data_IF_351348106486
#
_entry.id   IF_351348106486
#
_cell.length_a   1.000
_cell.length_b   1.000
_cell.length_c   1.000
_cell.angle_alpha   90.00
_cell.angle_beta   90.00
_cell.angle_gamma   90.00
#
_symmetry.space_group_name_H-M   'P 1'
#
loop_
_entity.id
_entity.type
_entity.pdbx_description
1 polymer ?
#
# COMPACT_ATOMS: atom_id res chain seq x y z
N UNK A 1 -13.54 4.29 -40.33
CA UNK A 1 -12.38 3.92 -39.51
C UNK A 1 -12.22 4.78 -38.14
N UNK A 2 -12.47 4.17 -36.99
CA UNK A 2 -12.37 4.24 -35.80
C UNK A 2 -11.10 4.47 -35.34
N UNK A 3 -10.50 5.50 -35.07
CA UNK A 3 -9.49 6.14 -34.56
C UNK A 3 -9.32 5.22 -33.27
N UNK A 4 -8.33 4.86 -33.11
CA UNK A 4 -8.48 3.80 -31.43
C UNK A 4 -7.95 4.96 -30.35
N UNK A 5 -8.60 5.83 -29.82
CA UNK A 5 -8.40 6.70 -29.08
C UNK A 5 -8.42 5.40 -27.20
N UNK A 6 -7.13 4.59 -27.51
CA UNK A 6 -6.31 3.43 -26.39
C UNK A 6 -4.84 3.45 -26.10
N UNK A 7 -4.28 4.89 -26.25
CA UNK A 7 -2.85 5.11 -25.96
C UNK A 7 -2.70 6.29 -25.09
N UNK A 8 -3.16 6.18 -23.90
CA UNK A 8 -2.92 7.09 -23.25
C UNK A 8 -2.40 7.26 -21.35
N UNK A 9 -2.53 5.56 -21.93
CA UNK A 9 -2.03 5.37 -20.26
C UNK A 9 -0.57 4.05 -20.63
N UNK A 10 0.70 4.27 -20.71
CA UNK A 10 1.34 3.80 -19.81
C UNK A 10 2.97 4.50 -20.23
N UNK A 11 2.95 5.09 -18.98
CA UNK A 11 4.41 5.63 -18.90
C UNK A 11 4.52 5.64 -17.38
N UNK A 12 4.86 4.24 -17.06
CA UNK A 12 5.07 3.90 -15.52
C UNK A 12 4.30 3.86 -14.78
N UNK A 13 3.39 2.36 -14.94
CA UNK A 13 2.77 1.36 -13.88
C UNK A 13 3.92 -0.06 -14.05
N UNK A 14 4.57 -0.38 -13.17
CA UNK A 14 5.76 -1.58 -13.39
C UNK A 14 4.34 -2.61 -12.78
N UNK A 15 4.55 -3.83 -13.62
CA UNK A 15 3.73 -5.02 -13.13
C UNK A 15 4.50 -6.26 -11.54
N UNK A 16 3.89 -6.19 -11.10
CA UNK A 16 4.47 -7.49 -10.00
C UNK A 16 5.17 -8.26 -10.49
N UNK A 17 5.32 -8.97 -11.76
CA UNK A 17 6.30 -9.48 -12.20
C UNK A 17 7.68 -9.14 -12.52
N UNK A 18 7.55 -7.46 -12.36
CA UNK A 18 9.11 -6.96 -12.87
C UNK A 18 9.72 -6.73 -11.65
N UNK A 19 9.10 -7.41 -10.43
CA UNK A 19 10.06 -7.69 -8.60
C UNK A 19 10.80 -9.30 -9.31
N UNK A 20 12.22 -9.13 -9.34
CA UNK A 20 13.54 -10.24 -9.35
C UNK A 20 12.77 -10.77 -8.19
N UNK A 21 12.95 -11.89 -7.91
CA UNK A 21 12.26 -13.26 -6.69
C UNK A 21 11.22 -13.27 -6.54
N UNK A 22 10.43 -12.84 -7.37
CA UNK A 22 8.71 -13.59 -7.02
C UNK A 22 8.83 -14.76 -8.34
N UNK A 23 8.63 -15.76 -7.52
CA UNK A 23 7.86 -17.48 -8.83
C UNK A 23 6.67 -16.93 -9.33
N UNK A 24 6.71 -17.91 -10.48
CA UNK A 24 4.96 -17.77 -11.38
C UNK A 24 4.13 -17.77 -10.27
N UNK A 25 3.69 -18.88 -9.28
CA UNK A 25 2.52 -18.86 -8.44
C UNK A 25 2.46 -17.51 -7.38
N UNK A 26 3.64 -17.10 -7.14
CA UNK A 26 3.59 -15.73 -5.90
C UNK A 26 2.97 -14.80 -7.07
N UNK A 27 3.32 -14.49 -8.48
CA UNK A 27 2.88 -13.77 -9.13
C UNK A 27 1.09 -13.89 -9.31
N UNK A 28 0.98 -15.11 -9.79
CA UNK A 28 -0.44 -15.53 -9.53
C UNK A 28 -0.91 -15.50 -8.62
N UNK A 29 -0.77 -15.52 -7.32
CA UNK A 29 -1.47 -15.43 -6.24
C UNK A 29 -1.39 -13.52 -5.38
N UNK A 30 -0.82 -12.76 -6.05
CA UNK A 30 -0.94 -11.86 -6.42
C UNK A 30 -1.92 -11.05 -7.36
N UNK A 31 -1.89 -11.80 -8.05
CA UNK A 31 -2.90 -11.35 -9.49
C UNK A 31 -4.32 -11.94 -8.93
N UNK A 32 -4.75 -12.81 -8.58
CA UNK A 32 -5.88 -13.51 -8.17
C UNK A 32 -6.75 -12.60 -6.61
N UNK A 33 -5.49 -11.79 -6.02
CA UNK A 33 -5.77 -10.61 -5.17
C UNK A 33 -6.24 -8.98 -5.82
N UNK A 34 -6.16 -9.19 -7.13
CA UNK A 34 -6.14 -7.54 -7.94
C UNK A 34 -4.62 -6.98 -7.71
N UNK A 35 -3.70 -7.43 -7.14
CA UNK A 35 -2.30 -6.65 -6.92
C UNK A 35 -1.60 -6.93 -8.34
N UNK A 36 -1.54 -6.45 -9.33
CA UNK A 36 -1.13 -6.97 -10.33
C UNK A 36 -0.05 -5.94 -10.35
N UNK A 37 0.51 -4.63 -9.82
CA UNK A 37 1.24 -3.55 -10.19
C UNK A 37 2.09 -3.18 -8.79
N UNK A 38 3.60 -3.04 -8.99
CA UNK A 38 3.99 -2.94 -7.98
C UNK A 38 3.65 -1.71 -6.58
N UNK A 39 3.43 -0.86 -7.51
CA UNK A 39 2.57 0.48 -6.54
C UNK A 39 1.59 -0.29 -5.78
N UNK A 40 0.65 -1.21 -6.43
CA UNK A 40 -0.37 -1.97 -5.16
C UNK A 40 0.24 -2.89 -4.60
N UNK A 41 1.67 -3.88 -4.51
CA UNK A 41 2.44 -4.52 -4.15
C UNK A 41 2.49 -3.56 -2.77
N UNK A 42 3.59 -2.34 -3.18
CA UNK A 42 4.35 -1.75 -1.90
C UNK A 42 3.01 -1.22 -1.41
N UNK A 43 1.87 -0.49 -1.66
CA UNK A 43 0.46 -0.30 -1.23
C UNK A 43 0.26 -0.61 -0.05
N UNK A 44 -0.29 -2.41 -0.54
CA UNK A 44 -0.63 -3.39 0.20
C UNK A 44 0.44 -3.97 1.96
N UNK A 45 1.78 -3.40 1.52
CA UNK A 45 2.58 -3.61 2.49
C UNK A 45 3.13 -2.80 3.03
N UNK A 46 2.36 -1.16 2.73
CA UNK A 46 2.31 -0.11 4.06
C UNK A 46 2.00 -0.27 5.23
N UNK A 47 1.39 -1.20 5.62
CA UNK A 47 0.35 -1.62 7.20
C UNK A 47 0.63 -2.60 7.79
N UNK A 48 1.01 -2.74 9.03
CA UNK A 48 1.18 -4.38 9.36
C UNK A 48 0.36 -5.39 9.00
N UNK A 49 -0.72 -5.29 9.12
CA UNK A 49 -1.78 -6.07 8.59
C UNK A 49 -1.25 -6.26 6.95
N UNK A 50 -1.18 -5.37 6.33
CA UNK A 50 -0.84 -5.76 5.19
C UNK A 50 0.17 -6.62 4.40
N UNK A 51 1.29 -6.50 5.38
CA UNK A 51 2.63 -7.61 5.43
C UNK A 51 2.47 -8.44 5.92
N UNK A 52 1.65 -8.84 7.15
CA UNK A 52 1.32 -9.87 7.63
C UNK A 52 0.61 -11.06 6.46
N UNK A 53 -0.22 -10.41 5.74
CA UNK A 53 -0.94 -10.90 4.78
C UNK A 53 -0.37 -11.06 3.90
N UNK A 54 0.39 -10.38 3.13
CA UNK A 54 1.13 -11.01 1.95
C UNK A 54 2.35 -11.78 2.20
N UNK A 55 2.88 -11.54 3.54
CA UNK A 55 3.69 -13.16 3.95
C UNK A 55 2.79 -14.27 4.39
N UNK A 56 1.84 -14.17 4.59
CA UNK A 56 0.64 -15.64 4.03
C UNK A 56 0.37 -15.94 2.81
N UNK A 57 0.01 -15.11 2.03
CA UNK A 57 -0.28 -14.99 0.86
C UNK A 57 0.83 -15.59 -0.06
N UNK A 58 2.13 -14.71 0.15
CA UNK A 58 3.18 -15.60 -0.80
C UNK A 58 4.32 -16.73 -0.03
N UNK A 59 3.64 -17.02 1.02
CA UNK A 59 4.40 -17.96 2.09
C UNK A 59 6.15 -17.96 2.34
N UNK A 60 6.25 -16.36 2.82
CA UNK A 60 7.29 -15.40 2.77
C UNK A 60 7.32 -15.51 4.63
N UNK A 61 8.85 -15.43 4.89
CA UNK A 61 9.14 -15.23 6.45
C UNK A 61 9.19 -13.52 5.91
N UNK A 62 9.50 -12.77 7.12
CA UNK A 62 9.27 -11.06 7.17
C UNK A 62 10.52 -11.16 6.37
N UNK A 63 11.71 -11.39 7.02
CA UNK A 63 13.18 -11.31 5.97
C UNK A 63 12.68 -11.28 4.69
N UNK A 64 12.76 -12.15 3.94
CA UNK A 64 12.29 -12.11 2.89
C UNK A 64 11.04 -11.11 2.32
N UNK A 65 10.07 -10.55 2.84
CA UNK A 65 8.87 -10.23 2.65
C UNK A 65 10.05 -8.76 2.20
N UNK A 66 10.81 -8.03 3.97
CA UNK A 66 11.54 -6.91 3.53
C UNK A 66 12.74 -6.85 2.24
N UNK A 67 13.39 -7.78 0.90
CA UNK A 67 13.64 -8.02 0.28
C UNK A 67 12.73 -7.63 -0.70
N UNK A 68 11.81 -8.19 -0.83
CA UNK A 68 11.22 -7.79 -1.74
C UNK A 68 10.44 -6.51 -1.80
N UNK A 69 10.25 -5.92 -0.49
CA UNK A 69 10.00 -4.41 -0.52
C UNK A 69 11.25 -3.75 -1.20
N UNK A 70 12.24 -3.85 -0.74
CA UNK A 70 13.52 -3.27 -1.05
C UNK A 70 13.81 -3.22 -2.88
N UNK A 71 13.68 -4.50 -3.11
CA UNK A 71 13.10 -4.66 -4.58
C UNK A 71 12.15 -3.49 -5.18
N UNK A 72 11.12 -3.69 -4.75
CA UNK A 72 9.48 -2.60 -5.80
C UNK A 72 10.46 -1.16 -4.90
N UNK A 73 10.98 -0.94 -4.29
CA UNK A 73 11.52 0.35 -3.78
C UNK A 73 12.55 0.68 -4.55
N UNK A 74 13.75 -0.12 -5.54
CA UNK A 74 14.45 0.22 -6.28
C UNK A 74 13.98 0.26 -7.38
N UNK A 75 12.69 -0.13 -7.95
CA UNK A 75 11.93 0.00 -9.18
C UNK A 75 10.86 1.23 -9.29
N UNK A 76 10.42 1.53 -7.67
CA UNK A 76 9.40 2.44 -8.10
C UNK A 76 10.49 4.30 -7.54
N UNK A 77 11.74 3.83 -7.12
CA UNK A 77 12.72 4.78 -6.80
C UNK A 77 12.05 4.92 -4.70
N UNK A 78 13.22 5.80 -4.41
CA UNK A 78 12.67 6.42 -2.86
C UNK A 78 11.53 6.92 -3.31
N UNK A 79 11.17 8.27 -3.84
CA UNK A 79 9.79 9.57 -3.74
C UNK A 79 8.95 9.02 -3.95
N UNK A 80 8.74 8.02 -4.84
CA UNK A 80 7.12 7.24 -5.22
C UNK A 80 7.21 6.27 -4.71
N UNK A 81 7.99 5.41 -3.87
CA UNK A 81 7.41 4.07 -2.58
C UNK A 81 6.91 5.11 -1.44
N UNK A 82 7.72 5.82 -1.04
CA UNK A 82 7.48 7.35 0.22
C UNK A 82 6.21 7.31 0.00
N UNK A 83 5.88 7.83 -1.22
CA UNK A 83 4.20 8.61 -1.31
C UNK A 83 3.31 7.51 -1.00
N UNK A 84 3.75 6.27 -1.94
CA UNK A 84 2.59 4.86 -1.14
C UNK A 84 2.70 4.37 -0.16
N UNK A 85 3.34 4.34 0.78
CA UNK A 85 3.94 4.17 1.99
C UNK A 85 3.81 4.99 3.33
N UNK A 86 3.34 6.26 2.72
CA UNK A 86 2.97 7.19 3.97
C UNK A 86 1.39 7.35 4.00
N UNK A 87 0.72 7.03 5.20
CA UNK A 87 -0.85 6.99 5.25
C UNK A 87 -1.14 8.45 4.81
N UNK A 88 -1.29 8.69 3.89
CA UNK A 88 -2.31 9.80 3.64
C UNK A 88 -3.65 10.16 3.63
N UNK A 89 -3.52 11.09 4.45
CA UNK A 89 -5.50 11.63 5.10
C UNK A 89 -6.08 11.89 4.13
N UNK A 90 -6.98 10.95 3.48
CA UNK A 90 -7.90 11.36 1.82
C UNK A 90 -7.09 10.27 0.66
N UNK A 91 -6.43 9.76 0.67
CA UNK A 91 -6.22 8.65 -0.37
C UNK A 91 -6.87 7.48 -0.34
N UNK A 92 -6.96 6.80 -1.62
CA UNK A 92 -7.80 5.61 -1.42
C UNK A 92 -7.39 5.03 -0.78
N UNK A 93 -6.14 4.51 0.64
CA UNK A 93 -5.73 3.98 1.18
C UNK A 93 -6.77 4.74 2.53
N UNK A 94 -6.56 5.72 2.70
CA UNK A 94 -7.09 7.63 3.62
C UNK A 94 -8.09 6.60 3.96
N UNK A 95 -9.14 6.50 2.45
CA UNK A 95 -10.89 5.90 2.93
C UNK A 95 -11.11 4.64 3.40
N UNK A 96 -9.81 3.98 3.28
CA UNK A 96 -10.07 2.29 3.97
C UNK A 96 -9.78 2.75 5.69
N UNK A 97 -9.07 3.62 5.97
CA UNK A 97 -8.75 3.76 7.56
C UNK A 97 -9.89 4.91 8.25
N UNK A 98 -10.17 5.75 7.42
CA UNK A 98 -11.00 6.73 7.93
C UNK A 98 -12.52 5.60 8.60
N UNK A 99 -12.92 4.49 7.39
CA UNK A 99 -13.64 3.51 8.32
C UNK A 99 -14.04 2.87 10.17
N UNK A 100 -12.17 2.92 10.07
CA UNK A 100 -12.07 2.25 11.54
C UNK A 100 -11.76 3.28 12.50
N UNK A 101 -11.81 4.65 12.22
CA UNK A 101 -11.81 5.58 13.35
C UNK A 101 -12.56 6.29 13.55
N UNK A 102 -13.98 5.90 13.11
CA UNK A 102 -15.22 6.21 13.36
C UNK A 102 -15.94 6.07 14.63
N UNK A 103 -15.29 5.36 15.48
CA UNK A 103 -16.09 4.73 16.83
C UNK A 103 -15.13 4.75 18.01
N UNK A 104 -14.54 6.51 18.34
CA UNK A 104 -14.79 7.11 19.60
C UNK A 104 -14.78 8.81 19.66
N UNK A 105 -16.28 8.78 19.78
CA UNK A 105 -16.84 9.85 20.00
C UNK A 105 -16.66 10.30 21.97
N UNK A 106 -15.66 10.85 22.19
CA UNK A 106 -15.68 10.89 23.72
C UNK A 106 -14.33 11.11 24.15
N UNK A 107 -13.55 11.90 24.13
CA UNK A 107 -12.81 12.48 25.18
C UNK A 107 -12.39 14.20 24.99
N UNK A 108 -13.73 15.26 24.95
CA UNK A 108 -13.47 16.50 24.81
C UNK A 108 -14.29 16.64 26.02
N UNK A 109 -13.83 16.43 27.18
CA UNK A 109 -14.71 17.31 28.35
C UNK A 109 -13.61 16.67 29.77
N UNK A 110 -12.68 17.55 29.77
CA UNK A 110 -12.39 18.53 31.56
C UNK A 110 -11.21 18.44 31.59
N UNK A 111 -10.73 20.29 31.51
CA UNK A 111 -9.65 20.45 32.57
C UNK A 111 -10.24 22.01 32.73
N UNK A 112 -11.11 22.15 33.42
CA UNK A 112 -10.96 23.70 34.64
C UNK A 112 -10.26 23.69 35.52
N UNK A 113 -9.12 24.05 35.08
CA UNK A 113 -8.24 24.52 36.32
C UNK A 113 -8.51 26.17 36.69
N UNK A 114 -9.14 26.50 37.33
CA UNK A 114 -9.06 28.08 38.25
C UNK A 114 -8.23 28.47 38.13
N UNK A 115 -8.64 29.78 37.61
CA UNK A 115 -7.57 31.04 37.66
C UNK A 115 -8.27 32.51 37.94
N UNK A 116 -8.45 32.65 38.99
CA UNK A 116 -9.01 34.16 39.29
C UNK A 116 -8.39 34.93 40.86
N UNK A 117 -7.26 36.05 40.32
CA UNK A 117 -6.87 36.92 41.51
C UNK A 117 -8.11 37.16 41.93
#
# INVERSE_FOLDING_TARGET
>A
MEENVQDRHDKGVLSVEAIPLFSEKQCEALKARWITTVDAFAAAAATAEGRTGLCGLLDVDAAAMEALLGKARELLGDERYAALTVPSPGGPLGALLEENFRDKPGLWDKGKEEEHP
#
